data_IF_714722994305
#
_entry.id   IF_714722994305
#
_cell.length_a   1.000
_cell.length_b   1.000
_cell.length_c   1.000
_cell.angle_alpha   90.00
_cell.angle_beta   90.00
_cell.angle_gamma   90.00
#
_symmetry.space_group_name_H-M   'P 1'
#
loop_
_entity.id
_entity.type
_entity.pdbx_description
1 polymer ?
#
# COMPACT_ATOMS: atom_id res chain seq x y z
N UNK A 1 5.51 -19.77 -32.86
CA UNK A 1 6.52 -19.27 -31.98
C UNK A 1 6.10 -17.94 -31.41
N UNK A 2 6.04 -17.51 -30.35
CA UNK A 2 5.73 -16.09 -29.83
C UNK A 2 6.62 -14.74 -30.29
N UNK A 3 5.94 -13.91 -30.49
CA UNK A 3 6.65 -12.68 -31.06
C UNK A 3 7.84 -11.85 -30.41
N UNK A 4 6.82 -12.08 -28.98
CA UNK A 4 7.22 -11.38 -27.54
C UNK A 4 8.81 -12.51 -26.97
N UNK A 5 9.50 -13.33 -27.85
CA UNK A 5 10.54 -14.09 -27.09
C UNK A 5 11.66 -13.35 -27.98
N UNK A 6 11.49 -12.75 -29.65
CA UNK A 6 12.09 -12.35 -30.10
C UNK A 6 12.99 -11.19 -30.30
N UNK A 7 11.88 -10.13 -29.50
CA UNK A 7 11.94 -9.24 -28.39
C UNK A 7 13.09 -9.08 -27.84
N UNK A 8 12.97 -9.93 -26.61
CA UNK A 8 13.85 -10.09 -25.25
C UNK A 8 15.10 -10.35 -25.35
N UNK A 9 14.91 -11.61 -26.32
CA UNK A 9 16.25 -12.52 -26.32
C UNK A 9 17.10 -12.29 -27.66
N UNK A 10 16.26 -11.42 -28.72
CA UNK A 10 17.14 -11.67 -30.04
C UNK A 10 16.82 -12.76 -30.99
N UNK A 11 17.68 -12.29 -32.23
CA UNK A 11 17.48 -13.65 -33.03
C UNK A 11 18.24 -15.51 -32.03
N UNK A 12 17.84 -16.11 -31.91
CA UNK A 12 18.54 -17.25 -31.81
C UNK A 12 19.73 -17.93 -32.52
N UNK A 13 20.76 -18.36 -31.80
CA UNK A 13 22.15 -18.53 -32.74
C UNK A 13 22.33 -19.56 -34.05
N UNK A 14 20.92 -20.34 -34.23
CA UNK A 14 20.63 -20.49 -35.71
C UNK A 14 20.31 -19.12 -36.47
N UNK A 15 20.06 -17.88 -36.30
CA UNK A 15 20.55 -16.73 -36.95
C UNK A 15 21.67 -16.56 -37.72
N UNK A 16 22.80 -16.51 -36.58
CA UNK A 16 23.44 -16.24 -37.03
C UNK A 16 24.25 -17.25 -37.74
N UNK A 17 24.55 -18.31 -37.72
CA UNK A 17 24.70 -19.77 -38.20
C UNK A 17 24.30 -19.68 -39.71
N UNK A 18 23.20 -18.97 -40.01
CA UNK A 18 22.26 -19.66 -41.22
C UNK A 18 23.29 -18.03 -42.15
N UNK A 19 23.72 -16.89 -41.49
CA UNK A 19 24.56 -16.13 -42.11
C UNK A 19 25.87 -16.44 -42.27
N UNK A 20 26.22 -16.95 -41.63
CA UNK A 20 27.59 -17.83 -41.81
C UNK A 20 27.36 -18.55 -43.47
N UNK A 21 26.70 -19.30 -43.06
CA UNK A 21 26.34 -20.53 -44.65
C UNK A 21 26.31 -19.57 -46.15
N UNK A 22 25.13 -18.58 -45.93
CA UNK A 22 25.21 -17.64 -46.92
C UNK A 22 25.93 -17.22 -47.50
N UNK A 23 27.08 -16.87 -46.53
CA UNK A 23 28.30 -16.24 -46.90
C UNK A 23 29.20 -17.34 -47.48
N UNK A 24 29.15 -18.24 -47.00
CA UNK A 24 30.25 -19.56 -47.80
C UNK A 24 29.72 -20.20 -48.82
N UNK A 25 27.97 -19.75 -49.47
CA UNK A 25 27.54 -20.42 -50.75
C UNK A 25 27.27 -19.05 -52.07
N UNK A 26 28.18 -17.96 -51.66
CA UNK A 26 28.28 -16.98 -52.52
C UNK A 26 30.13 -17.10 -53.33
N UNK A 27 29.78 -17.94 -53.87
CA UNK A 27 31.44 -17.97 -54.76
C UNK A 27 31.36 -16.87 -55.64
N UNK A 28 32.35 -16.09 -55.72
CA UNK A 28 33.15 -15.15 -56.20
C UNK A 28 32.64 -13.36 -56.03
N UNK A 29 33.23 -12.89 -55.43
CA UNK A 29 33.81 -11.53 -55.20
C UNK A 29 34.79 -11.18 -54.29
N UNK A 30 36.19 -11.44 -54.87
CA UNK A 30 37.83 -11.59 -54.81
C UNK A 30 38.50 -10.65 -53.33
N UNK A 31 37.44 -9.53 -52.96
CA UNK A 31 37.89 -8.34 -52.17
C UNK A 31 38.09 -8.89 -50.50
N UNK A 32 37.25 -9.56 -50.40
CA UNK A 32 37.44 -10.24 -49.02
C UNK A 32 38.08 -11.48 -48.20
N UNK A 33 38.93 -12.08 -49.11
CA UNK A 33 39.64 -13.58 -48.99
C UNK A 33 41.11 -13.34 -48.73
N UNK A 34 41.18 -12.15 -49.87
CA UNK A 34 42.99 -11.98 -49.77
C UNK A 34 43.43 -11.61 -48.61
N UNK A 35 42.51 -10.74 -47.47
CA UNK A 35 43.05 -10.58 -46.25
C UNK A 35 43.82 -10.83 -45.44
N UNK A 36 43.10 -12.22 -45.13
CA UNK A 36 43.01 -13.59 -44.33
C UNK A 36 44.33 -14.56 -44.98
N UNK A 37 44.70 -14.38 -45.98
CA UNK A 37 45.43 -15.55 -46.95
C UNK A 37 46.99 -15.33 -46.66
N UNK A 38 47.47 -13.61 -45.99
CA UNK A 38 48.59 -13.45 -45.56
C UNK A 38 48.70 -13.11 -44.08
N UNK A 39 48.17 -13.47 -43.26
CA UNK A 39 48.42 -13.45 -41.85
C UNK A 39 49.67 -14.57 -41.92
N UNK A 40 50.54 -14.58 -41.10
CA UNK A 40 51.18 -15.57 -40.48
C UNK A 40 50.24 -15.96 -39.14
N UNK A 41 50.37 -17.87 -39.09
CA UNK A 41 49.87 -18.30 -38.42
C UNK A 41 49.93 -17.63 -36.99
N UNK A 42 51.15 -17.02 -36.41
CA UNK A 42 50.97 -16.53 -35.19
C UNK A 42 50.16 -15.26 -35.26
N UNK A 43 50.02 -14.42 -35.83
CA UNK A 43 49.42 -13.48 -36.41
C UNK A 43 47.55 -13.71 -36.05
N UNK A 44 46.50 -15.15 -36.10
CA UNK A 44 45.78 -15.41 -36.41
C UNK A 44 45.54 -15.79 -35.17
N UNK A 45 46.80 -16.95 -34.30
CA UNK A 45 46.91 -17.61 -32.83
C UNK A 45 46.80 -16.21 -32.15
N UNK A 46 47.37 -14.98 -32.45
CA UNK A 46 47.47 -14.36 -31.23
C UNK A 46 46.18 -12.73 -31.56
N UNK A 47 45.35 -13.08 -32.89
CA UNK A 47 43.68 -12.52 -32.45
C UNK A 47 43.04 -12.94 -32.02
N UNK A 48 43.04 -14.31 -31.91
CA UNK A 48 42.45 -15.82 -31.37
C UNK A 48 42.48 -15.68 -30.09
N UNK A 49 43.79 -15.46 -29.77
CA UNK A 49 44.14 -15.02 -28.06
C UNK A 49 43.29 -13.76 -27.27
N UNK A 50 43.82 -12.88 -28.21
CA UNK A 50 43.59 -11.67 -27.60
C UNK A 50 41.57 -11.59 -27.40
N UNK A 51 40.97 -11.95 -28.92
CA UNK A 51 39.88 -12.25 -28.63
C UNK A 51 38.93 -12.83 -27.52
N UNK A 52 39.53 -14.06 -27.53
CA UNK A 52 39.87 -15.21 -25.74
C UNK A 52 39.68 -14.17 -24.43
N UNK A 53 40.99 -13.56 -24.39
CA UNK A 53 40.99 -12.84 -23.58
C UNK A 53 39.91 -11.65 -23.30
N UNK A 54 39.66 -11.31 -24.13
CA UNK A 54 38.51 -10.08 -24.19
C UNK A 54 37.31 -10.40 -23.94
N UNK A 55 36.87 -11.68 -24.18
CA UNK A 55 35.76 -12.36 -23.88
C UNK A 55 35.76 -13.09 -22.64
N UNK A 56 36.52 -13.16 -21.86
CA UNK A 56 37.06 -13.29 -20.63
C UNK A 56 36.78 -12.40 -19.50
N UNK A 57 37.36 -11.44 -19.89
CA UNK A 57 37.40 -10.28 -19.04
C UNK A 57 35.65 -9.63 -19.64
N UNK A 58 35.23 -9.70 -20.20
CA UNK A 58 33.61 -9.27 -20.18
C UNK A 58 32.71 -10.12 -19.34
N UNK A 59 33.19 -11.77 -19.69
CA UNK A 59 32.17 -12.60 -18.66
C UNK A 59 32.67 -12.30 -17.20
N UNK A 60 33.64 -11.74 -16.65
CA UNK A 60 33.55 -11.28 -15.64
C UNK A 60 33.21 -10.02 -15.02
N UNK A 61 33.24 -9.13 -15.89
CA UNK A 61 32.48 -7.82 -15.87
C UNK A 61 31.19 -8.32 -15.87
N UNK A 62 30.62 -9.14 -16.08
CA UNK A 62 29.13 -9.01 -16.19
C UNK A 62 28.82 -10.33 -15.26
N UNK A 63 29.63 -10.63 -14.45
CA UNK A 63 29.47 -11.55 -13.28
C UNK A 63 29.60 -10.42 -11.92
N UNK A 64 30.17 -10.01 -12.34
CA UNK A 64 30.35 -8.79 -11.43
C UNK A 64 29.33 -7.44 -11.12
N UNK A 65 28.85 -7.48 -12.66
CA UNK A 65 27.59 -6.57 -12.34
C UNK A 65 26.79 -7.47 -11.66
N UNK A 66 26.20 -8.81 -12.20
CA UNK A 66 25.42 -9.50 -11.99
C UNK A 66 25.28 -9.36 -10.61
N UNK A 67 26.65 -10.05 -9.36
CA UNK A 67 26.98 -10.23 -8.18
C UNK A 67 26.04 -8.33 -7.66
N UNK A 68 26.44 -7.55 -8.09
CA UNK A 68 26.17 -6.18 -7.25
C UNK A 68 24.72 -6.14 -7.66
N UNK A 69 24.12 -6.23 -8.74
CA UNK A 69 22.49 -6.27 -9.35
C UNK A 69 21.59 -7.66 -8.12
N UNK A 70 22.50 -8.25 -7.64
CA UNK A 70 21.77 -9.17 -7.06
C UNK A 70 22.34 -8.77 -5.35
N UNK A 71 23.20 -8.16 -4.85
CA UNK A 71 22.90 -7.52 -3.97
C UNK A 71 22.05 -6.42 -3.36
N UNK A 72 21.62 -5.39 -4.91
CA UNK A 72 20.96 -4.34 -4.99
C UNK A 72 19.61 -5.02 -4.79
N UNK A 73 18.92 -6.15 -5.22
CA UNK A 73 17.66 -6.69 -5.39
C UNK A 73 17.28 -7.31 -3.64
N UNK A 74 18.92 -7.66 -3.21
CA UNK A 74 18.54 -8.23 -1.96
C UNK A 74 18.13 -7.00 -1.21
N UNK A 75 18.74 -5.82 -0.77
CA UNK A 75 18.82 -4.58 -0.22
C UNK A 75 17.46 -3.79 -0.52
N UNK A 76 16.83 -3.92 -1.74
CA UNK A 76 15.86 -3.60 -1.94
C UNK A 76 14.32 -4.28 -1.26
N UNK A 77 14.74 -5.72 -1.05
CA UNK A 77 13.83 -6.70 -0.56
C UNK A 77 13.48 -6.65 1.12
N UNK A 78 14.38 -6.37 1.68
CA UNK A 78 14.65 -5.57 3.16
C UNK A 78 13.85 -4.53 3.08
N UNK A 79 14.04 -3.35 2.46
CA UNK A 79 13.68 -1.91 2.75
C UNK A 79 12.06 -2.24 2.39
N UNK A 80 11.50 -2.38 1.02
CA UNK A 80 10.30 -2.96 1.22
C UNK A 80 9.89 -3.89 2.12
N UNK A 81 10.49 -5.05 2.52
CA UNK A 81 10.05 -5.46 4.01
C UNK A 81 9.48 -4.18 5.46
N UNK A 82 10.80 -3.26 5.41
CA UNK A 82 10.65 -2.29 6.26
C UNK A 82 9.52 -1.57 6.12
N UNK A 83 9.42 -0.69 4.97
CA UNK A 83 8.44 0.35 4.53
C UNK A 83 7.18 -0.64 4.80
N UNK A 84 6.87 -1.83 4.24
CA UNK A 84 5.69 -2.71 4.74
C UNK A 84 5.27 -2.36 6.46
N UNK A 85 6.28 -2.66 6.84
CA UNK A 85 6.14 -2.60 8.64
C UNK A 85 5.91 -1.20 8.86
N UNK A 86 6.40 -0.58 8.80
CA UNK A 86 5.89 0.94 8.59
C UNK A 86 4.52 1.38 8.36
N UNK A 87 4.07 0.95 7.00
CA UNK A 87 2.72 0.99 6.38
C UNK A 87 1.96 0.44 7.61
N UNK A 88 2.00 -0.63 8.22
CA UNK A 88 1.05 -1.52 9.05
C UNK A 88 1.29 -0.55 10.35
N UNK A 89 2.03 -0.15 10.67
CA UNK A 89 2.31 0.73 11.87
C UNK A 89 1.24 2.03 11.91
N UNK A 90 1.76 2.72 10.79
CA UNK A 90 0.91 3.98 10.28
C UNK A 90 -0.54 3.58 10.45
N UNK A 91 -1.31 2.36 9.69
CA UNK A 91 -2.33 1.84 10.30
C UNK A 91 -3.23 1.80 11.11
N UNK A 92 -2.60 1.30 11.96
CA UNK A 92 -2.91 0.86 13.40
C UNK A 92 -3.38 2.51 13.95
N UNK A 93 -2.05 2.92 14.08
CA UNK A 93 -2.72 4.44 14.72
C UNK A 93 -3.72 5.39 13.57
N UNK A 94 -3.76 5.01 12.62
CA UNK A 94 -4.84 5.60 11.98
C UNK A 94 -5.61 5.05 12.17
N UNK A 95 -5.98 3.83 12.49
CA UNK A 95 -7.41 2.87 12.98
C UNK A 95 -8.32 3.43 14.05
N UNK A 96 -7.24 3.58 15.46
CA UNK A 96 -7.23 4.32 16.21
C UNK A 96 -7.93 5.47 16.14
N UNK A 97 -7.17 6.55 15.38
CA UNK A 97 -7.93 8.12 14.86
C UNK A 97 -9.06 7.63 14.43
N UNK A 98 -9.28 6.80 13.47
CA UNK A 98 -10.87 6.66 12.65
C UNK A 98 -11.64 6.31 13.99
N UNK A 99 -11.52 5.11 14.57
CA UNK A 99 -12.23 4.87 15.64
C UNK A 99 -12.65 5.80 16.93
N UNK A 100 -12.05 6.64 17.12
CA UNK A 100 -11.93 7.85 17.99
C UNK A 100 -12.87 8.62 17.39
N UNK A 101 -12.95 9.23 16.19
CA UNK A 101 -14.02 10.16 15.25
C UNK A 101 -15.62 9.26 15.24
N UNK A 102 -15.32 7.96 14.67
CA UNK A 102 -16.67 7.39 14.87
C UNK A 102 -17.15 7.00 16.25
N UNK A 103 -16.57 6.99 17.77
CA UNK A 103 -16.95 7.22 18.74
C UNK A 103 -17.68 8.42 18.62
N UNK A 104 -16.74 9.77 18.48
CA UNK A 104 -16.85 11.03 18.67
C UNK A 104 -18.29 11.20 18.51
N UNK A 105 -18.85 10.84 16.92
CA UNK A 105 -19.86 11.18 16.42
C UNK A 105 -20.85 10.33 17.00
N UNK A 106 -21.15 9.08 17.33
CA UNK A 106 -21.78 8.40 18.36
C UNK A 106 -22.52 8.92 19.52
N UNK A 107 -21.26 9.54 20.15
CA UNK A 107 -21.57 10.66 21.57
C UNK A 107 -22.48 12.13 20.78
N UNK A 108 -21.75 12.24 20.10
CA UNK A 108 -22.72 13.68 19.23
C UNK A 108 -24.18 13.53 19.28
N UNK A 109 -24.11 12.18 17.91
CA UNK A 109 -25.85 11.74 17.59
C UNK A 109 -26.76 11.12 18.76
N UNK A 110 -26.12 10.82 20.25
CA UNK A 110 -26.93 10.07 21.47
C UNK A 110 -27.43 11.47 21.62
N UNK A 111 -26.62 12.11 21.66
CA UNK A 111 -26.87 13.80 22.28
C UNK A 111 -27.82 14.74 21.50
N UNK A 112 -27.47 15.04 20.31
CA UNK A 112 -28.81 15.13 19.38
C UNK A 112 -30.08 14.54 19.49
N UNK A 113 -30.20 13.24 19.46
CA UNK A 113 -31.43 12.60 19.21
C UNK A 113 -31.95 12.39 20.62
N UNK A 114 -31.60 12.34 21.82
CA UNK A 114 -32.54 12.59 22.99
C UNK A 114 -32.69 14.08 23.65
N UNK A 115 -32.33 14.94 22.87
CA UNK A 115 -32.55 16.58 23.08
C UNK A 115 -30.95 17.03 24.50
N UNK A 116 -30.20 16.04 24.20
CA UNK A 116 -29.37 16.46 25.80
C UNK A 116 -28.23 17.82 25.48
N UNK A 117 -27.90 18.71 26.44
CA UNK A 117 -26.63 19.63 26.31
C UNK A 117 -25.48 18.90 26.61
N UNK A 118 -24.15 18.72 25.80
CA UNK A 118 -22.67 18.62 26.73
C UNK A 118 -22.66 19.13 27.51
N UNK A 119 -21.97 18.33 28.52
CA UNK A 119 -21.25 18.35 29.64
C UNK A 119 -20.45 20.22 29.78
N UNK A 120 -20.88 20.91 30.41
CA UNK A 120 -21.27 22.01 30.22
C UNK A 120 -21.63 23.08 29.23
N UNK A 121 -23.31 22.29 29.26
CA UNK A 121 -24.43 23.54 28.69
C UNK A 121 -23.86 23.66 27.09
N UNK A 122 -22.84 23.07 26.38
CA UNK A 122 -22.57 23.20 25.13
C UNK A 122 -23.96 22.10 24.41
N UNK A 123 -24.56 23.06 23.27
CA UNK A 123 -24.74 22.54 21.97
C UNK A 123 -24.08 21.07 21.51
N UNK A 124 -24.31 20.47 20.94
CA UNK A 124 -23.89 19.71 20.01
C UNK A 124 -23.50 19.97 18.77
N UNK A 125 -22.29 20.38 18.17
CA UNK A 125 -21.73 21.18 16.83
C UNK A 125 -20.83 22.36 18.14
N UNK A 126 -21.62 23.36 19.18
CA UNK A 126 -20.65 24.64 19.02
C UNK A 126 -19.16 23.77 20.24
N UNK A 127 -19.09 22.84 20.47
CA UNK A 127 -17.84 22.53 20.71
C UNK A 127 -16.75 22.47 20.21
N UNK A 128 -17.12 22.59 19.14
CA UNK A 128 -16.02 22.74 17.92
C UNK A 128 -14.78 23.83 18.20
N UNK A 129 -15.91 24.53 18.34
CA UNK A 129 -14.96 26.41 18.62
C UNK A 129 -14.26 26.28 19.63
N UNK A 130 -14.30 25.13 20.73
CA UNK A 130 -13.44 24.61 22.41
C UNK A 130 -12.03 24.47 21.54
N UNK A 131 -11.22 25.01 22.67
CA UNK A 131 -9.62 24.67 22.50
C UNK A 131 -9.77 22.65 22.94
N UNK A 132 -8.75 22.18 22.15
CA UNK A 132 -8.54 20.37 21.88
C UNK A 132 -8.85 19.84 23.62
N UNK A 133 -8.18 20.14 24.40
CA UNK A 133 -8.47 19.88 25.70
C UNK A 133 -9.51 19.67 26.39
N UNK A 134 -9.98 20.72 26.42
CA UNK A 134 -11.44 20.90 26.57
C UNK A 134 -13.05 20.25 25.89
N UNK A 135 -12.64 20.04 24.47
CA UNK A 135 -13.27 19.55 23.65
C UNK A 135 -13.26 18.16 24.66
N UNK A 136 -11.89 17.37 24.68
CA UNK A 136 -11.45 15.91 24.93
C UNK A 136 -12.02 15.73 26.14
N UNK A 137 -12.29 16.67 27.17
CA UNK A 137 -12.68 16.24 28.57
C UNK A 137 -13.79 16.53 28.66
N UNK A 138 -14.69 16.79 27.80
CA UNK A 138 -16.37 17.38 27.90
C UNK A 138 -17.05 15.82 27.16
N UNK A 139 -16.07 15.12 25.63
CA UNK A 139 -16.90 14.43 24.98
C UNK A 139 -16.36 12.98 25.88
N UNK A 140 -15.09 13.01 26.66
CA UNK A 140 -15.14 11.98 27.53
C UNK A 140 -15.57 11.82 28.66
N UNK A 141 -16.37 12.70 29.43
CA UNK A 141 -17.46 12.63 30.07
C UNK A 141 -18.64 12.42 29.89
N UNK A 142 -19.04 12.91 28.60
CA UNK A 142 -20.14 13.05 28.10
C UNK A 142 -20.60 11.35 27.77
N UNK A 143 -19.79 10.73 26.94
CA UNK A 143 -19.16 8.73 26.56
C UNK A 143 -19.52 8.42 27.91
N UNK A 144 -18.99 8.57 29.21
CA UNK A 144 -19.26 8.14 30.37
C UNK A 144 -20.67 8.23 30.79
N UNK A 145 -21.56 9.31 30.70
CA UNK A 145 -22.81 9.45 30.84
C UNK A 145 -23.40 8.53 30.15
N UNK A 146 -23.50 8.35 28.95
CA UNK A 146 -24.27 7.26 28.24
C UNK A 146 -24.53 6.29 29.02
N UNK A 147 -25.97 5.38 29.23
CA UNK A 147 -26.10 4.58 30.01
C UNK A 147 -26.23 2.70 28.98
N UNK A 148 -26.17 2.29 29.28
CA UNK A 148 -26.24 0.49 28.34
C UNK A 148 -27.64 0.58 28.06
N UNK A 149 -28.90 0.75 28.74
CA UNK A 149 -30.49 0.81 28.29
C UNK A 149 -30.31 1.52 27.23
N UNK A 150 -29.78 2.79 26.67
CA UNK A 150 -30.28 4.06 26.14
C UNK A 150 -29.71 3.62 24.79
N UNK A 151 -28.43 2.87 24.79
CA UNK A 151 -27.87 2.81 23.29
C UNK A 151 -28.70 1.50 22.79
N UNK A 152 -28.99 0.53 23.89
CA UNK A 152 -30.10 -0.74 23.62
C UNK A 152 -31.46 -0.19 22.90
N UNK A 153 -32.03 0.39 23.80
CA UNK A 153 -33.71 0.30 23.73
C UNK A 153 -33.81 1.62 22.84
N UNK A 154 -33.14 2.85 22.49
CA UNK A 154 -33.07 3.70 21.44
C UNK A 154 -32.53 3.85 19.79
N UNK A 155 -31.51 3.12 20.20
CA UNK A 155 -30.10 3.11 19.17
C UNK A 155 -30.07 1.13 18.83
N UNK A 156 -30.69 0.38 19.29
CA UNK A 156 -30.69 -0.92 18.92
C UNK A 156 -29.24 -1.45 18.58
N UNK A 157 -28.34 -0.89 19.65
CA UNK A 157 -27.05 -1.22 19.52
C UNK A 157 -26.53 -2.37 20.88
N UNK A 158 -25.77 -3.55 20.66
CA UNK A 158 -25.50 -4.40 21.13
C UNK A 158 -24.29 -3.67 22.44
N UNK A 159 -24.54 -4.68 23.53
CA UNK A 159 -23.38 -3.83 24.59
C UNK A 159 -21.90 -3.82 24.50
N UNK A 160 -21.28 -4.30 22.95
CA UNK A 160 -20.29 -4.47 22.91
C UNK A 160 -19.64 -2.75 22.66
N UNK A 161 -20.95 -2.02 22.18
CA UNK A 161 -20.81 -0.14 22.27
C UNK A 161 -21.07 0.40 23.49
N UNK A 162 -21.67 -0.27 24.30
CA UNK A 162 -21.13 0.37 25.63
C UNK A 162 -20.01 0.27 25.95
N UNK A 163 -19.56 -0.79 25.71
CA UNK A 163 -17.96 -1.20 26.13
C UNK A 163 -17.10 -0.36 25.60
N UNK A 164 -16.92 0.00 24.53
CA UNK A 164 -16.55 1.01 23.58
C UNK A 164 -16.28 2.12 23.89
N UNK A 165 -17.54 2.73 24.55
CA UNK A 165 -18.03 4.16 24.82
C UNK A 165 -16.78 4.21 26.06
N UNK A 166 -16.70 3.33 27.00
CA UNK A 166 -16.31 3.40 28.37
C UNK A 166 -14.95 3.66 28.02
N UNK A 167 -14.31 3.18 27.07
CA UNK A 167 -12.61 2.76 26.95
C UNK A 167 -12.59 4.30 26.04
N UNK A 168 -13.32 5.34 25.31
CA UNK A 168 -13.01 6.17 24.57
C UNK A 168 -12.45 7.24 25.25
N UNK A 169 -12.62 7.54 26.74
CA UNK A 169 -11.42 8.30 27.18
C UNK A 169 -10.17 7.80 27.04
N UNK A 170 -9.72 6.57 26.82
CA UNK A 170 -8.16 6.42 25.99
C UNK A 170 -8.23 6.79 24.89
N UNK A 171 -8.44 6.98 23.61
CA UNK A 171 -8.51 7.33 22.44
C UNK A 171 -8.86 8.61 21.86
N UNK A 172 -9.44 9.59 22.48
CA UNK A 172 -10.58 10.99 22.57
C UNK A 172 -9.37 12.04 22.00
N UNK A 173 -8.19 11.33 22.53
CA UNK A 173 -7.39 12.60 21.79
C UNK A 173 -6.59 12.50 20.55
N UNK A 174 -6.76 11.19 20.36
CA UNK A 174 -5.82 10.91 18.92
C UNK A 174 -7.38 11.36 17.96
N UNK A 175 -8.29 11.64 18.32
CA UNK A 175 -9.08 12.46 17.32
C UNK A 175 -8.51 13.10 16.09
N UNK A 176 -9.24 13.37 14.77
CA UNK A 176 -8.46 13.80 13.90
C UNK A 176 -8.74 15.62 13.78
N UNK A 177 -8.48 15.91 12.96
CA UNK A 177 -8.83 17.66 13.18
C UNK A 177 -9.96 17.71 12.23
N UNK A 178 -10.37 16.84 11.04
CA UNK A 178 -11.51 17.05 10.13
C UNK A 178 -11.89 15.42 9.97
N UNK A 179 -13.38 15.43 10.58
CA UNK A 179 -13.93 14.46 10.89
C UNK A 179 -14.82 13.48 9.43
N UNK A 180 -14.93 14.43 8.43
CA UNK A 180 -15.12 13.88 7.16
C UNK A 180 -14.55 13.51 6.45
N UNK A 181 -13.20 13.76 6.44
CA UNK A 181 -11.91 12.67 5.94
C UNK A 181 -11.76 11.32 6.16
N UNK A 182 -11.80 11.50 7.97
CA UNK A 182 -11.64 10.07 8.33
C UNK A 182 -12.76 9.11 7.93
N UNK A 183 -14.14 9.99 7.87
CA UNK A 183 -15.39 8.96 7.68
C UNK A 183 -15.31 8.09 6.18
N UNK A 184 -14.98 8.52 5.13
CA UNK A 184 -14.61 8.11 3.97
C UNK A 184 -13.34 7.40 3.98
N UNK A 185 -12.33 7.62 4.38
CA UNK A 185 -11.05 6.76 4.37
C UNK A 185 -11.38 5.31 5.30
N UNK A 186 -12.27 5.50 6.36
CA UNK A 186 -11.98 4.23 7.16
C UNK A 186 -13.67 3.58 6.71
N UNK A 187 -14.37 3.78 6.08
CA UNK A 187 -14.97 3.23 4.96
C UNK A 187 -14.53 2.68 3.96
N UNK A 188 -13.81 2.94 3.26
CA UNK A 188 -12.90 2.12 2.16
C UNK A 188 -12.06 1.32 3.20
N UNK A 189 -11.68 1.40 4.17
CA UNK A 189 -10.59 0.33 4.74
C UNK A 189 -11.38 -0.94 5.51
N UNK A 190 -12.86 -0.56 5.75
CA UNK A 190 -13.69 -1.76 6.29
C UNK A 190 -14.46 -2.18 4.95
N UNK A 191 -14.44 -1.85 4.23
CA UNK A 191 -14.55 -2.34 3.01
C UNK A 191 -13.55 -3.26 2.35
N UNK A 192 -12.60 -2.98 2.27
CA UNK A 192 -11.22 -3.90 1.72
C UNK A 192 -10.91 -4.89 2.93
N UNK A 193 -10.76 -4.66 4.20
CA UNK A 193 -10.93 -5.66 5.26
C UNK A 193 -12.12 -6.67 5.72
N UNK A 194 -13.12 -6.37 5.04
CA UNK A 194 -14.45 -7.19 5.08
C UNK A 194 -14.46 -8.92 5.14
N UNK A 195 -13.32 -9.23 4.47
CA UNK A 195 -13.50 -11.27 4.25
C UNK A 195 -12.19 -11.21 5.52
N UNK A 196 -11.16 -10.39 5.60
CA UNK A 196 -10.28 -10.54 6.76
C UNK A 196 -10.79 -10.67 8.27
N UNK A 197 -11.44 -9.36 8.31
CA UNK A 197 -11.59 -9.25 9.35
C UNK A 197 -13.39 -8.73 9.74
N UNK A 198 -13.82 -9.67 9.22
CA UNK A 198 -15.40 -9.36 9.25
C UNK A 198 -16.01 -9.03 10.30
N UNK A 199 -15.64 -9.51 11.89
CA UNK A 199 -16.14 -8.78 13.01
C UNK A 199 -15.69 -6.80 12.99
N UNK A 200 -15.14 -6.67 12.65
CA UNK A 200 -14.75 -5.26 12.46
C UNK A 200 -15.59 -4.64 11.59
N UNK A 201 -15.70 -4.92 10.24
CA UNK A 201 -16.79 -4.61 9.36
C UNK A 201 -17.96 -4.64 10.10
N UNK A 202 -18.75 -5.60 10.61
CA UNK A 202 -19.91 -5.68 11.35
C UNK A 202 -19.93 -4.98 12.61
N UNK A 203 -19.00 -4.83 13.46
CA UNK A 203 -19.14 -3.65 14.42
C UNK A 203 -19.13 -2.31 14.17
N UNK A 204 -18.08 -2.15 13.08
CA UNK A 204 -18.21 -0.73 12.89
C UNK A 204 -19.23 -0.26 12.07
N UNK A 205 -19.16 -1.11 10.82
CA UNK A 205 -20.67 -0.58 10.25
C UNK A 205 -21.68 -0.02 10.58
N UNK A 206 -22.17 -0.96 11.43
CA UNK A 206 -23.19 -0.76 12.14
C UNK A 206 -23.93 0.55 12.43
N UNK A 207 -22.23 1.39 12.89
CA UNK A 207 -22.50 2.77 13.10
C UNK A 207 -22.76 4.06 12.15
N UNK A 208 -22.32 3.50 10.68
CA UNK A 208 -22.08 4.68 9.84
C UNK A 208 -23.96 4.83 9.41
N UNK A 209 -24.60 4.01 9.40
CA UNK A 209 -26.05 4.51 8.93
C UNK A 209 -26.72 5.70 10.16
N UNK A 210 -26.68 5.18 11.61
CA UNK A 210 -26.59 6.14 12.86
C UNK A 210 -25.73 7.42 12.78
N UNK A 211 -24.80 7.17 12.38
CA UNK A 211 -23.60 8.51 13.03
C UNK A 211 -23.25 9.30 11.52
N UNK A 212 -23.59 9.02 10.32
CA UNK A 212 -23.49 9.82 9.26
C UNK A 212 -24.51 9.60 7.97
N UNK A 213 -25.85 9.32 8.60
CA UNK A 213 -27.04 8.81 7.74
C UNK A 213 -26.74 7.93 6.53
N UNK A 214 -25.72 7.51 6.21
CA UNK A 214 -25.45 6.46 4.99
C UNK A 214 -24.90 5.02 5.49
N UNK A 215 -24.89 4.31 4.50
CA UNK A 215 -23.74 3.03 4.54
C UNK A 215 -22.35 2.52 4.41
N UNK A 216 -21.91 1.78 5.03
CA UNK A 216 -20.03 1.85 4.61
C UNK A 216 -19.89 1.81 3.37
N UNK A 217 -20.98 1.21 2.76
CA UNK A 217 -20.48 1.23 1.51
C UNK A 217 -20.96 2.12 0.34
N UNK A 218 -21.71 2.72 0.57
CA UNK A 218 -21.95 4.39 -0.07
C UNK A 218 -20.73 5.57 0.49
N UNK A 219 -20.57 5.50 1.94
CA UNK A 219 -19.47 6.21 2.50
C UNK A 219 -18.03 5.89 1.84
N UNK A 220 -17.81 4.83 1.47
CA UNK A 220 -16.24 4.38 0.82
C UNK A 220 -16.35 5.09 -0.77
N UNK A 221 -17.41 4.98 -1.17
CA UNK A 221 -18.01 5.21 -2.70
C UNK A 221 -17.40 7.06 -2.92
N UNK A 222 -17.44 7.68 -1.72
CA UNK A 222 -17.61 8.71 -1.74
C UNK A 222 -15.73 9.27 -2.16
N UNK A 223 -15.89 9.87 -2.91
CA UNK A 223 -14.32 10.25 -3.88
C UNK A 223 -13.52 9.08 -3.75
#
# INVERSE_FOLDING_TARGET
MDVDILTLYGPGMSFYRSQIQLSSSKENGIVGRAKLSSLSVCQLQNRYTSALESLKASNQNLDYKMSTLRSNVFRLKSDLSKLQRHVKAFHNELLTTWQADTLTRLVEVVYERQNWKLPGGVAVGDHIHLSRERQSRILATAAKRIRKPILRKNFGLSVQYYSALQRYDEIVHLRSTNAFRTECTFARRLVSEKENHWGMYRFWGALFPLCYSRSVEESAEIF
#
